data_IF_654056679501
#
_entry.id   IF_654056679501
#
_cell.length_a   1.000
_cell.length_b   1.000
_cell.length_c   1.000
_cell.angle_alpha   90.00
_cell.angle_beta   90.00
_cell.angle_gamma   90.00
#
_symmetry.space_group_name_H-M   'P 1'
#
loop_
_entity.id
_entity.type
_entity.pdbx_description
1 polymer ?
#
# COMPACT_ATOMS: atom_id res chain seq x y z
N UNK A 1 -54.90 -22.89 -7.84
CA UNK A 1 -55.03 -22.35 -8.87
C UNK A 1 -53.44 -22.14 -9.17
N UNK A 2 -52.54 -22.71 -10.02
CA UNK A 2 -51.64 -23.17 -11.31
C UNK A 2 -50.95 -21.84 -10.80
N UNK A 3 -49.84 -21.88 -10.33
CA UNK A 3 -48.51 -21.01 -10.21
C UNK A 3 -47.61 -21.87 -11.34
N UNK A 4 -47.42 -21.26 -12.51
CA UNK A 4 -47.10 -21.48 -14.01
C UNK A 4 -46.03 -21.75 -14.05
N UNK A 5 -45.34 -22.91 -14.33
CA UNK A 5 -43.48 -23.46 -15.28
C UNK A 5 -43.29 -22.34 -15.98
N UNK A 6 -42.29 -21.73 -15.60
CA UNK A 6 -40.90 -20.99 -15.87
C UNK A 6 -39.55 -21.05 -15.76
N UNK A 7 -39.60 -22.38 -15.18
CA UNK A 7 -38.35 -22.66 -14.01
C UNK A 7 -36.95 -23.68 -15.03
N UNK A 8 -37.77 -24.34 -15.87
CA UNK A 8 -37.20 -25.63 -15.96
C UNK A 8 -36.97 -25.50 -17.81
N UNK A 9 -37.02 -24.52 -18.51
CA UNK A 9 -36.72 -24.31 -19.85
C UNK A 9 -35.76 -23.41 -20.27
N UNK A 10 -35.28 -22.92 -18.88
CA UNK A 10 -34.02 -21.80 -19.34
C UNK A 10 -32.52 -22.50 -19.17
N UNK A 11 -32.66 -23.73 -18.35
CA UNK A 11 -31.72 -24.40 -17.93
C UNK A 11 -31.01 -25.36 -19.68
N UNK A 12 -31.86 -25.52 -20.09
CA UNK A 12 -32.00 -26.33 -21.67
C UNK A 12 -31.38 -25.84 -22.82
N UNK A 13 -31.26 -24.58 -22.78
CA UNK A 13 -31.18 -23.45 -23.59
C UNK A 13 -29.56 -23.30 -23.21
N UNK A 14 -28.92 -22.58 -21.70
CA UNK A 14 -27.51 -22.60 -21.56
C UNK A 14 -26.94 -23.82 -21.58
N UNK A 15 -27.35 -25.21 -21.83
CA UNK A 15 -26.17 -26.06 -21.96
C UNK A 15 -26.01 -26.68 -23.44
N UNK A 16 -27.17 -25.91 -24.12
CA UNK A 16 -26.54 -26.14 -25.63
C UNK A 16 -25.80 -25.32 -26.48
N UNK A 17 -25.70 -24.50 -25.66
CA UNK A 17 -24.50 -23.43 -26.57
C UNK A 17 -23.12 -23.85 -25.85
N UNK A 18 -22.78 -24.49 -24.85
CA UNK A 18 -21.64 -25.00 -23.95
C UNK A 18 -20.72 -26.47 -24.72
N UNK A 19 -20.85 -26.73 -26.04
CA UNK A 19 -20.57 -28.29 -26.69
C UNK A 19 -20.34 -27.79 -28.29
N UNK A 20 -20.08 -26.52 -28.31
CA UNK A 20 -19.12 -26.15 -29.93
C UNK A 20 -18.00 -26.02 -29.65
N UNK A 21 -17.24 -26.94 -29.25
CA UNK A 21 -15.97 -26.27 -29.61
C UNK A 21 -15.09 -26.44 -31.23
N UNK A 22 -15.45 -25.31 -31.82
CA UNK A 22 -15.18 -24.97 -33.07
C UNK A 22 -13.56 -25.15 -33.01
N UNK A 23 -12.90 -26.18 -33.66
CA UNK A 23 -11.07 -26.20 -33.72
C UNK A 23 -10.84 -24.50 -34.17
N UNK A 24 -10.19 -23.76 -33.46
CA UNK A 24 -9.80 -22.32 -34.17
C UNK A 24 -8.51 -22.78 -34.76
N UNK A 25 -7.97 -22.89 -35.78
CA UNK A 25 -6.88 -22.78 -36.57
C UNK A 25 -6.14 -21.75 -35.71
N UNK A 26 -4.96 -22.18 -34.96
CA UNK A 26 -3.57 -21.52 -34.37
C UNK A 26 -3.57 -20.01 -35.24
N UNK A 27 -3.40 -20.45 -36.46
CA UNK A 27 -3.50 -19.43 -37.94
C UNK A 27 -4.30 -18.25 -38.20
N UNK A 28 -6.11 -18.50 -37.64
CA UNK A 28 -6.92 -17.41 -37.86
C UNK A 28 -6.75 -16.93 -36.30
N UNK A 29 -6.22 -17.11 -35.26
CA UNK A 29 -5.87 -16.21 -34.72
C UNK A 29 -4.30 -15.18 -34.32
N UNK A 30 -3.46 -16.09 -35.41
CA UNK A 30 -2.48 -15.01 -35.44
C UNK A 30 -2.58 -14.08 -36.49
N UNK A 31 -3.60 -14.17 -37.47
CA UNK A 31 -3.68 -13.39 -38.55
C UNK A 31 -4.66 -11.66 -38.30
N UNK A 32 -5.78 -12.61 -37.12
CA UNK A 32 -6.68 -11.10 -36.92
C UNK A 32 -6.48 -10.88 -35.31
N UNK A 33 -5.10 -10.47 -34.68
CA UNK A 33 -4.04 -9.53 -33.77
C UNK A 33 -4.36 -8.44 -34.23
N UNK A 34 -5.44 -7.61 -33.84
CA UNK A 34 -5.58 -6.01 -33.55
C UNK A 34 -4.88 -5.55 -32.34
N UNK A 35 -3.77 -5.88 -32.35
CA UNK A 35 -2.31 -5.81 -31.79
C UNK A 35 -2.33 -3.87 -31.78
N UNK A 36 -1.98 -3.12 -30.48
CA UNK A 36 -1.89 -1.81 -30.18
C UNK A 36 -0.44 -1.66 -30.65
N UNK A 37 -0.03 -0.75 -31.88
CA UNK A 37 1.08 -0.46 -32.00
C UNK A 37 1.81 0.41 -30.90
N UNK A 38 3.13 -0.12 -31.02
CA UNK A 38 4.22 0.32 -29.83
C UNK A 38 3.69 -0.35 -28.33
N UNK A 39 4.56 0.35 -27.32
CA UNK A 39 3.87 0.56 -25.87
C UNK A 39 2.52 0.79 -25.73
N UNK A 40 1.48 -0.08 -24.74
CA UNK A 40 0.43 0.03 -24.56
C UNK A 40 -0.41 1.38 -23.70
N UNK A 41 0.44 1.96 -22.68
CA UNK A 41 0.26 2.98 -22.41
C UNK A 41 0.70 4.74 -22.41
N UNK A 42 1.77 4.12 -23.95
CA UNK A 42 2.14 5.64 -24.11
C UNK A 42 2.00 5.83 -25.45
N UNK A 43 2.64 7.40 -26.01
CA UNK A 43 2.44 7.51 -27.39
C UNK A 43 1.04 7.49 -28.06
N UNK A 44 0.93 7.95 -29.21
CA UNK A 44 -0.05 8.66 -30.27
C UNK A 44 -1.28 7.58 -29.75
N UNK A 45 -1.26 6.14 -30.02
CA UNK A 45 -2.46 4.86 -30.02
C UNK A 45 -2.11 4.42 -29.09
N UNK A 46 -3.03 4.65 -27.73
CA UNK A 46 -2.73 3.75 -27.10
C UNK A 46 -3.74 2.56 -26.59
N UNK A 47 -3.92 1.92 -25.77
CA UNK A 47 -5.07 0.73 -25.30
C UNK A 47 -6.30 1.89 -24.89
N UNK A 48 -7.67 2.10 -25.00
CA UNK A 48 -8.79 3.29 -24.59
C UNK A 48 -9.12 1.63 -23.21
N UNK A 49 -9.03 2.92 -21.97
CA UNK A 49 -9.54 2.20 -20.53
C UNK A 49 -10.73 2.39 -20.10
N UNK A 50 -11.64 1.83 -19.90
CA UNK A 50 -13.08 1.85 -19.83
C UNK A 50 -13.02 2.20 -18.59
N UNK A 51 -13.84 3.31 -18.02
CA UNK A 51 -13.80 3.71 -16.50
C UNK A 51 -15.13 2.41 -15.82
N UNK A 52 -14.57 1.55 -15.28
CA UNK A 52 -15.45 0.73 -14.60
C UNK A 52 -16.04 1.35 -13.59
N UNK A 53 -17.96 0.25 -12.91
CA UNK A 53 -18.35 1.10 -11.99
C UNK A 53 -17.38 1.24 -10.54
N UNK A 54 -16.80 0.06 -10.11
CA UNK A 54 -16.17 -0.09 -9.20
C UNK A 54 -14.97 0.67 -9.05
N UNK A 55 -14.39 1.88 -10.00
CA UNK A 55 -13.81 2.79 -10.04
C UNK A 55 -14.48 4.08 -9.63
N UNK A 56 -16.01 3.82 -10.22
CA UNK A 56 -16.92 5.42 -9.74
C UNK A 56 -17.10 5.23 -8.46
N UNK A 57 -17.75 4.13 -7.74
CA UNK A 57 -17.86 3.86 -6.50
C UNK A 57 -16.79 4.22 -5.76
N UNK A 58 -15.61 3.53 -5.71
CA UNK A 58 -14.52 4.08 -5.40
C UNK A 58 -14.00 5.45 -5.19
N UNK A 59 -13.85 6.20 -5.96
CA UNK A 59 -13.86 7.65 -6.18
C UNK A 59 -14.97 8.36 -5.26
N UNK A 60 -15.92 7.98 -5.63
CA UNK A 60 -17.35 8.45 -4.81
C UNK A 60 -16.77 8.44 -3.32
N UNK A 61 -16.53 6.75 -2.67
CA UNK A 61 -16.11 6.84 -1.13
C UNK A 61 -14.96 7.84 -0.96
N UNK A 62 -14.30 8.03 -1.67
CA UNK A 62 -13.43 8.75 -1.32
C UNK A 62 -13.43 10.35 -1.53
N UNK A 63 -14.08 10.97 -1.72
CA UNK A 63 -15.04 11.99 -2.24
C UNK A 63 -16.08 12.31 -0.62
N UNK A 64 -16.18 11.54 -0.37
CA UNK A 64 -17.38 11.55 0.92
C UNK A 64 -16.30 11.75 2.06
N UNK A 65 -15.19 11.13 2.34
CA UNK A 65 -14.11 11.06 3.13
C UNK A 65 -13.63 12.41 2.76
N UNK A 66 -13.11 13.08 2.11
CA UNK A 66 -12.34 14.23 2.10
C UNK A 66 -13.38 15.39 2.44
N UNK A 67 -15.21 15.08 1.75
CA UNK A 67 -16.11 16.18 2.78
C UNK A 67 -15.65 16.23 3.86
N UNK A 68 -16.39 14.89 4.84
CA UNK A 68 -15.87 14.49 5.86
C UNK A 68 -15.02 15.30 7.12
N UNK A 69 -13.52 15.33 6.17
CA UNK A 69 -12.37 15.21 6.56
C UNK A 69 -12.44 17.22 6.31
N UNK A 70 -13.12 17.75 5.50
CA UNK A 70 -13.13 19.14 5.60
C UNK A 70 -13.90 19.70 6.43
N UNK A 71 -15.22 19.40 7.11
CA UNK A 71 -15.99 19.37 7.94
C UNK A 71 -15.27 19.39 9.22
N UNK A 72 -14.17 18.66 9.40
CA UNK A 72 -13.75 18.67 10.82
C UNK A 72 -12.85 19.98 10.95
N UNK A 73 -11.80 19.68 9.61
CA UNK A 73 -10.57 20.77 9.98
C UNK A 73 -11.48 22.05 9.69
N UNK A 74 -12.36 22.16 9.53
CA UNK A 74 -13.03 23.60 9.09
C UNK A 74 -13.33 24.29 10.29
N UNK A 75 -12.75 23.61 11.68
CA UNK A 75 -13.15 24.32 13.03
C UNK A 75 -12.09 23.98 14.23
N UNK A 76 -11.38 25.14 14.15
CA UNK A 76 -9.92 25.23 14.72
C UNK A 76 -10.55 25.41 16.20
N UNK A 77 -9.89 24.75 17.37
CA UNK A 77 -10.09 25.37 18.72
C UNK A 77 -9.51 26.67 18.82
N UNK A 78 -8.19 26.77 18.45
CA UNK A 78 -7.07 27.99 18.75
C UNK A 78 -7.02 28.58 17.48
N UNK A 79 -6.79 30.01 17.71
CA UNK A 79 -6.74 31.02 16.76
C UNK A 79 -5.15 31.33 16.41
N UNK A 80 -4.64 31.34 15.12
CA UNK A 80 -3.66 31.51 14.97
C UNK A 80 -2.09 32.45 15.77
N UNK A 81 -3.26 33.83 16.23
CA UNK A 81 -2.02 34.10 17.88
C UNK A 81 -1.58 33.84 18.68
N UNK A 82 -3.08 32.62 19.22
CA UNK A 82 -2.62 32.18 20.43
C UNK A 82 -1.84 30.62 20.24
N UNK A 83 -1.77 30.19 18.63
CA UNK A 83 -1.16 29.23 18.66
C UNK A 83 0.96 29.17 19.09
N UNK A 84 0.79 30.64 18.19
CA UNK A 84 2.03 31.20 18.48
C UNK A 84 3.09 31.15 19.66
N UNK A 85 3.84 30.40 19.51
CA UNK A 85 4.76 30.30 20.54
C UNK A 85 4.25 29.33 21.42
N UNK A 86 3.22 28.65 22.10
CA UNK A 86 2.87 27.84 23.19
C UNK A 86 3.69 26.47 23.06
N UNK A 87 4.25 26.27 22.25
CA UNK A 87 4.93 24.81 22.36
C UNK A 87 6.47 24.88 22.29
N UNK A 88 7.30 26.11 21.74
CA UNK A 88 8.76 26.57 21.44
C UNK A 88 9.30 25.46 22.69
N UNK A 89 8.85 26.09 24.09
CA UNK A 89 10.09 25.26 25.05
C UNK A 89 10.15 23.99 25.16
N UNK A 90 8.84 23.53 24.46
CA UNK A 90 8.80 21.66 24.46
C UNK A 90 9.41 21.53 23.49
N UNK A 91 9.87 22.07 22.18
CA UNK A 91 10.37 21.61 20.75
C UNK A 91 11.78 22.24 21.18
N UNK A 92 12.39 22.56 21.74
CA UNK A 92 13.65 23.47 22.27
C UNK A 92 14.51 22.34 23.37
N UNK A 93 13.36 21.97 23.92
CA UNK A 93 14.02 20.55 25.04
C UNK A 93 14.35 19.38 24.56
N UNK A 94 13.08 18.87 22.99
CA UNK A 94 13.47 17.87 22.73
C UNK A 94 14.28 17.49 21.76
N UNK A 95 14.53 19.02 20.62
CA UNK A 95 16.07 19.63 20.45
C UNK A 95 17.51 19.46 21.01
N UNK A 96 17.32 20.09 22.02
CA UNK A 96 18.72 19.72 22.97
C UNK A 96 18.98 18.20 22.81
N UNK A 97 17.97 17.56 23.62
CA UNK A 97 18.21 15.96 24.27
C UNK A 97 18.69 15.08 23.14
N UNK A 98 17.88 15.62 21.60
CA UNK A 98 18.72 15.02 20.23
C UNK A 98 20.11 15.25 20.36
N UNK A 99 20.68 16.65 20.19
CA UNK A 99 21.51 17.09 20.41
C UNK A 99 22.47 16.32 21.28
N UNK A 100 22.25 16.71 22.31
CA UNK A 100 23.15 15.10 23.38
C UNK A 100 23.53 14.42 23.30
N UNK A 101 22.07 13.35 22.84
CA UNK A 101 22.30 12.08 22.70
C UNK A 101 23.06 11.59 21.41
N UNK A 102 22.88 12.54 20.36
CA UNK A 102 24.51 12.74 19.24
C UNK A 102 25.43 13.14 19.52
N UNK A 103 25.78 13.61 20.85
CA UNK A 103 27.10 13.97 21.09
C UNK A 103 27.64 12.98 22.04
N UNK A 104 26.64 12.35 22.48
CA UNK A 104 26.97 11.19 23.75
C UNK A 104 27.55 9.91 23.16
N UNK A 105 27.20 9.91 21.79
CA UNK A 105 27.45 8.41 20.74
C UNK A 105 29.06 8.35 20.56
N UNK A 106 29.37 7.93 21.36
CA UNK A 106 31.69 7.57 21.69
C UNK A 106 31.34 6.28 21.76
N UNK A 107 32.30 5.47 20.61
CA UNK A 107 32.96 4.11 21.59
C UNK A 107 32.90 3.75 23.10
N UNK A 108 32.51 2.88 23.56
CA UNK A 108 32.52 2.44 24.67
C UNK A 108 34.22 2.63 25.39
N UNK A 109 34.24 2.66 26.55
CA UNK A 109 35.47 2.57 26.98
C UNK A 109 36.12 1.35 27.17
N UNK A 110 37.58 0.76 26.71
CA UNK A 110 38.11 -0.29 26.99
C UNK A 110 38.74 -0.41 28.26
N UNK A 111 38.83 -1.29 29.09
CA UNK A 111 39.59 -1.60 30.40
C UNK A 111 40.78 -2.59 30.03
N UNK A 112 41.50 -2.46 30.89
CA UNK A 112 43.05 -3.43 31.20
C UNK A 112 42.27 -4.75 31.46
N UNK A 113 41.84 -4.45 32.90
CA UNK A 113 41.09 -5.44 33.68
C UNK A 113 40.61 -6.52 32.21
N UNK A 114 39.82 -5.85 31.37
CA UNK A 114 39.07 -6.95 30.92
C UNK A 114 40.07 -7.75 29.85
N UNK A 115 41.00 -7.27 29.73
CA UNK A 115 42.57 -8.01 28.87
C UNK A 115 42.88 -8.96 29.33
N UNK A 116 43.35 -8.10 30.71
CA UNK A 116 44.24 -9.29 32.19
C UNK A 116 43.48 -10.54 32.15
N UNK A 117 42.02 -10.22 32.66
CA UNK A 117 41.01 -11.52 32.99
C UNK A 117 41.41 -12.34 32.14
N UNK A 118 41.32 -12.17 30.28
CA UNK A 118 41.41 -13.97 29.59
C UNK A 118 42.58 -14.23 29.71
N UNK A 119 43.74 -13.82 30.87
CA UNK A 119 44.66 -14.69 31.01
C UNK A 119 44.57 -15.46 32.19
N UNK A 120 43.13 -15.33 32.92
CA UNK A 120 42.93 -16.61 33.80
C UNK A 120 42.17 -17.77 32.97
N UNK A 121 42.26 -17.96 31.72
CA UNK A 121 41.31 -19.08 31.27
C UNK A 121 42.16 -20.09 30.98
N UNK A 122 43.85 -19.92 31.64
CA UNK A 122 45.03 -21.24 31.42
C UNK A 122 45.15 -21.61 32.72
N UNK A 123 44.26 -21.09 34.21
CA UNK A 123 44.50 -21.24 35.50
C UNK A 123 43.95 -22.45 35.95
N UNK A 124 44.81 -23.31 36.45
CA UNK A 124 44.47 -25.11 37.14
C UNK A 124 44.95 -24.79 38.59
N UNK A 125 44.07 -25.87 39.27
CA UNK A 125 44.25 -26.05 40.51
C UNK A 125 45.68 -27.14 40.98
N UNK A 126 46.21 -26.86 41.72
CA UNK A 126 47.45 -27.65 41.95
C UNK A 126 47.39 -29.31 42.55
N UNK A 127 47.73 -30.08 41.79
CA UNK A 127 47.46 -31.42 41.57
C UNK A 127 48.12 -32.19 43.12
#
# INVERSE_FOLDING_TARGET
MNIGATGEKVWHIEVKILKKVRSSMFLTLALFRKGIPGKQWIGKHRRPRAVTWQMKRNMLHKLEREAENEYWISRPYINQEQEYGHAAVRRQHTWMKIKAERQAKFPEHKYISDHLHHLNITKRWSS
#
